data_IF_140309847811
#
_entry.id   IF_140309847811
#
_cell.length_a   1.000
_cell.length_b   1.000
_cell.length_c   1.000
_cell.angle_alpha   90.00
_cell.angle_beta   90.00
_cell.angle_gamma   90.00
#
_symmetry.space_group_name_H-M   'P 1'
#
loop_
_entity.id
_entity.type
_entity.pdbx_description
1 polymer ?
#
# COMPACT_ATOMS: atom_id res chain seq x y z
N UNK A 1 -1.21 1.13 -13.93
CA UNK A 1 -0.56 0.96 -11.71
C UNK A 1 0.77 0.98 -11.86
N UNK A 2 1.26 1.55 -10.80
CA UNK A 2 2.55 1.73 -10.66
C UNK A 2 2.89 0.24 -9.76
N UNK A 3 3.97 -0.20 -9.85
CA UNK A 3 4.12 -1.27 -8.79
C UNK A 3 5.35 -1.86 -8.15
N UNK A 4 6.94 -1.06 -9.02
CA UNK A 4 8.16 -1.57 -9.28
C UNK A 4 8.39 -0.39 -9.49
N UNK A 5 10.16 -0.54 -9.20
CA UNK A 5 11.12 0.79 -9.51
C UNK A 5 11.92 -0.10 -10.27
N UNK A 6 12.22 0.76 -11.30
CA UNK A 6 13.07 0.01 -12.29
C UNK A 6 14.31 0.56 -12.43
N UNK A 7 15.34 -0.55 -11.53
CA UNK A 7 16.03 -0.12 -11.80
C UNK A 7 17.74 -0.65 -12.86
N UNK A 8 16.88 -1.21 -13.87
CA UNK A 8 17.85 -1.37 -14.59
C UNK A 8 18.64 0.18 -15.77
N UNK A 9 19.79 -0.27 -16.12
CA UNK A 9 20.76 0.90 -16.98
C UNK A 9 19.69 1.45 -17.74
N UNK A 10 19.17 0.87 -18.44
CA UNK A 10 18.14 1.49 -19.77
C UNK A 10 16.96 2.43 -18.97
N UNK A 11 16.54 2.36 -17.91
CA UNK A 11 15.92 3.20 -17.06
C UNK A 11 15.94 4.75 -16.79
N UNK A 12 16.15 5.25 -17.63
CA UNK A 12 16.45 6.64 -17.54
C UNK A 12 14.98 7.75 -17.56
N UNK A 13 14.94 8.94 -16.99
CA UNK A 13 13.70 9.75 -16.68
C UNK A 13 12.26 9.67 -17.43
N UNK A 14 11.54 9.23 -17.26
CA UNK A 14 10.74 9.01 -18.88
C UNK A 14 10.49 7.84 -19.37
N UNK A 15 11.02 7.09 -18.82
CA UNK A 15 11.24 5.30 -19.42
C UNK A 15 10.19 4.82 -18.62
N UNK A 16 8.86 3.91 -18.78
CA UNK A 16 8.14 3.03 -18.24
C UNK A 16 8.24 1.58 -18.94
N UNK A 17 9.05 0.22 -17.71
CA UNK A 17 9.13 -0.51 -18.13
C UNK A 17 7.57 -1.22 -17.75
N UNK A 18 7.04 -2.24 -18.87
CA UNK A 18 5.40 -2.73 -19.09
C UNK A 18 5.68 -3.76 -18.84
N UNK A 19 5.05 -4.28 -17.52
CA UNK A 19 4.59 -5.86 -17.66
C UNK A 19 3.28 -6.40 -18.61
N UNK A 20 2.18 -4.96 -18.67
CA UNK A 20 1.08 -5.83 -19.73
C UNK A 20 1.76 -5.55 -21.35
N UNK A 21 1.34 -6.56 -22.02
CA UNK A 21 1.28 -6.86 -23.68
C UNK A 21 -0.15 -6.57 -23.68
N UNK A 22 -0.27 -6.28 -24.51
CA UNK A 22 -1.69 -5.89 -25.48
C UNK A 22 -1.52 -6.43 -26.83
N UNK A 23 -2.37 -6.84 -27.90
CA UNK A 23 -2.62 -7.31 -29.05
C UNK A 23 -2.06 -6.19 -29.92
N UNK A 24 -2.41 -4.72 -29.72
CA UNK A 24 -1.44 -3.97 -30.36
C UNK A 24 -0.03 -3.49 -29.88
N UNK A 25 0.20 -3.93 -28.62
CA UNK A 25 1.36 -4.05 -28.31
C UNK A 25 2.21 -5.12 -27.41
N UNK A 26 2.57 -6.49 -28.51
CA UNK A 26 2.55 -7.58 -27.84
C UNK A 26 3.99 -7.92 -27.85
N UNK A 27 4.78 -8.97 -26.83
CA UNK A 27 6.21 -8.93 -26.27
C UNK A 27 7.31 -8.98 -27.05
N UNK A 28 6.77 -9.66 -28.31
CA UNK A 28 7.76 -9.71 -29.67
C UNK A 28 8.42 -8.56 -30.16
N UNK A 29 7.25 -7.04 -29.90
CA UNK A 29 7.97 -5.99 -30.36
C UNK A 29 8.52 -5.13 -29.43
N UNK A 30 8.95 -6.03 -27.99
CA UNK A 30 9.61 -5.46 -26.78
C UNK A 30 9.14 -3.81 -26.35
N UNK A 31 9.45 -3.30 -25.02
CA UNK A 31 8.90 -2.63 -24.38
C UNK A 31 8.47 -1.39 -25.30
N UNK A 32 7.20 -0.40 -25.24
CA UNK A 32 7.24 0.32 -26.27
C UNK A 32 8.10 2.07 -25.54
N UNK A 33 8.55 2.56 -26.90
CA UNK A 33 9.18 3.64 -26.57
C UNK A 33 8.61 5.12 -27.29
N UNK A 34 8.60 6.14 -26.33
CA UNK A 34 8.46 7.20 -26.86
C UNK A 34 6.53 7.49 -26.47
N UNK A 35 6.47 7.20 -25.83
CA UNK A 35 5.08 7.30 -25.08
C UNK A 35 5.10 8.48 -24.44
N UNK A 36 3.93 8.92 -24.41
CA UNK A 36 3.62 10.79 -23.57
C UNK A 36 2.94 9.77 -22.30
N UNK A 37 2.89 9.96 -21.18
CA UNK A 37 2.23 9.39 -20.26
C UNK A 37 1.84 10.41 -19.47
N UNK A 38 0.40 10.77 -18.74
CA UNK A 38 -0.14 11.67 -17.86
C UNK A 38 -0.21 10.78 -16.61
N UNK A 39 -0.12 11.05 -14.86
CA UNK A 39 -0.74 10.73 -14.31
C UNK A 39 -2.23 10.76 -14.01
N UNK A 40 -3.64 9.24 -13.40
CA UNK A 40 -4.22 9.54 -13.41
C UNK A 40 -4.78 8.97 -12.23
N UNK A 41 -6.31 9.48 -11.64
CA UNK A 41 -6.46 9.14 -10.05
C UNK A 41 -6.79 7.58 -10.49
N UNK A 42 -6.53 6.59 -9.31
CA UNK A 42 -6.58 5.20 -9.76
C UNK A 42 -7.96 5.16 -10.09
N UNK A 43 -8.03 4.33 -10.66
CA UNK A 43 -9.38 3.78 -11.45
C UNK A 43 -10.54 2.94 -10.59
N UNK A 44 -10.33 3.81 -9.19
CA UNK A 44 -11.24 2.67 -7.80
C UNK A 44 -12.79 2.51 -8.43
N UNK A 45 -13.04 1.32 -8.26
CA UNK A 45 -14.84 0.79 -8.25
C UNK A 45 -15.58 1.11 -6.74
N UNK A 46 -16.82 1.68 -7.44
CA UNK A 46 -18.05 2.57 -5.98
C UNK A 46 -17.48 1.31 -4.82
N UNK A 47 -17.40 0.00 -4.75
CA UNK A 47 -17.91 -0.28 -3.92
C UNK A 47 -16.58 -0.90 -3.20
N UNK A 48 -15.58 -0.46 -3.81
CA UNK A 48 -14.15 -0.70 -3.30
C UNK A 48 -13.80 0.35 -2.04
N UNK A 49 -13.37 -0.31 -0.90
CA UNK A 49 -12.77 0.56 0.42
C UNK A 49 -11.20 0.66 0.14
N UNK A 50 -10.31 1.66 0.93
CA UNK A 50 -8.91 1.23 1.00
C UNK A 50 -8.79 -0.12 1.99
N UNK A 51 -7.64 0.00 1.61
CA UNK A 51 -7.03 -1.39 2.83
C UNK A 51 -6.00 -0.77 3.10
N UNK A 52 -5.71 -1.77 4.23
CA UNK A 52 -4.37 -1.57 5.01
C UNK A 52 -3.35 -2.93 4.97
N UNK A 53 -2.77 -3.06 4.50
CA UNK A 53 -1.59 -4.11 4.46
C UNK A 53 -0.77 -3.97 5.63
N UNK A 54 -0.87 -4.71 6.52
CA UNK A 54 0.14 -4.15 7.77
C UNK A 54 1.00 -5.85 7.36
N UNK A 55 2.34 -5.54 7.99
CA UNK A 55 3.44 -6.05 7.19
C UNK A 55 4.21 -6.22 8.55
N UNK A 56 4.51 -7.15 9.49
CA UNK A 56 5.30 -7.40 11.41
C UNK A 56 6.32 -7.96 10.06
N UNK A 57 7.74 -7.22 10.71
CA UNK A 57 9.42 -7.58 10.76
C UNK A 57 9.61 -8.86 9.72
N UNK A 58 9.66 -10.19 10.87
CA UNK A 58 10.18 -11.19 9.93
C UNK A 58 8.56 -12.17 9.80
N UNK A 59 7.47 -11.48 9.87
CA UNK A 59 5.91 -12.53 10.05
C UNK A 59 6.17 -12.26 8.27
N UNK A 60 6.55 -11.51 7.49
CA UNK A 60 6.59 -11.59 6.37
C UNK A 60 6.67 -12.75 5.30
N UNK A 61 7.15 -13.84 6.18
CA UNK A 61 7.02 -15.12 6.04
C UNK A 61 6.71 -16.82 6.60
N UNK A 62 5.85 -15.78 7.51
CA UNK A 62 5.10 -17.23 8.56
C UNK A 62 3.87 -17.10 8.35
N UNK A 63 2.92 -17.39 8.92
CA UNK A 63 1.43 -18.18 9.06
C UNK A 63 1.08 -17.36 9.98
N UNK A 64 0.62 -16.16 9.98
CA UNK A 64 -1.14 -15.83 10.08
C UNK A 64 -1.15 -15.49 11.55
N UNK A 65 -0.37 -15.52 12.52
CA UNK A 65 -0.52 -15.20 13.50
C UNK A 65 0.22 -13.48 14.31
N UNK A 66 -0.56 -13.18 14.43
CA UNK A 66 -0.44 -11.76 14.49
C UNK A 66 -0.14 -11.44 16.17
N UNK A 67 1.50 -10.91 16.73
CA UNK A 67 1.76 -10.79 18.00
C UNK A 67 1.52 -9.61 18.56
N UNK A 68 0.98 -9.89 20.06
CA UNK A 68 0.49 -8.77 20.70
C UNK A 68 1.51 -7.57 20.78
N UNK A 69 2.83 -7.62 20.64
CA UNK A 69 3.70 -6.43 20.53
C UNK A 69 4.73 -6.87 19.07
N UNK A 70 5.13 -5.71 18.84
CA UNK A 70 5.73 -5.54 17.47
C UNK A 70 6.75 -4.53 17.54
N UNK A 71 8.13 -4.63 17.01
CA UNK A 71 9.02 -3.85 17.57
C UNK A 71 9.10 -3.24 15.89
N UNK A 72 8.98 -3.93 15.10
CA UNK A 72 8.94 -2.79 13.67
C UNK A 72 7.71 -3.34 13.05
N UNK A 73 6.77 -2.63 12.42
CA UNK A 73 5.72 -3.05 11.36
C UNK A 73 5.61 -1.74 10.11
N UNK A 74 5.29 -2.81 8.79
CA UNK A 74 4.96 -1.46 7.81
C UNK A 74 3.67 -2.25 7.37
N UNK A 75 3.51 -0.76 6.83
CA UNK A 75 2.09 -0.48 6.37
C UNK A 75 1.82 -0.34 4.84
N UNK A 76 1.57 -0.90 4.31
CA UNK A 76 0.98 -0.86 2.65
C UNK A 76 -0.65 0.12 3.03
N UNK A 77 -0.81 1.11 2.12
CA UNK A 77 -1.99 1.68 1.77
C UNK A 77 -2.62 1.23 0.23
N UNK A 78 -3.68 0.16 0.22
CA UNK A 78 -3.75 -0.13 -0.97
C UNK A 78 -5.44 0.82 -1.63
N UNK A 79 -6.11 0.82 -2.90
CA UNK A 79 -7.04 1.37 -2.93
C UNK A 79 -7.34 2.75 -2.84
N UNK A 80 -6.31 3.47 -2.68
CA UNK A 80 -6.32 4.49 -2.75
C UNK A 80 -6.68 5.72 -3.94
N UNK A 81 -7.16 6.58 -4.49
CA UNK A 81 -7.73 7.23 -5.39
C UNK A 81 -6.38 7.95 -5.72
N UNK A 82 -5.90 8.76 -4.54
CA UNK A 82 -4.92 9.50 -5.21
C UNK A 82 -3.77 9.14 -4.06
N UNK A 83 -2.54 9.84 -4.34
CA UNK A 83 -1.21 9.73 -3.54
C UNK A 83 -1.66 9.88 -2.68
N UNK A 84 -0.91 8.54 -1.52
CA UNK A 84 -0.92 9.05 0.06
C UNK A 84 0.69 9.88 0.28
N UNK A 85 0.38 11.15 1.11
CA UNK A 85 1.47 11.93 1.42
C UNK A 85 2.18 11.47 2.71
N UNK A 86 1.43 11.36 4.01
CA UNK A 86 1.41 10.52 5.21
C UNK A 86 0.40 9.79 6.28
N UNK A 87 1.40 8.91 6.35
CA UNK A 87 0.27 7.84 7.75
C UNK A 87 0.78 8.09 9.10
N UNK A 88 -0.14 8.22 9.59
CA UNK A 88 0.24 8.28 11.14
C UNK A 88 -0.90 7.19 11.80
N UNK A 89 -0.41 6.60 12.71
CA UNK A 89 -0.69 5.04 13.17
C UNK A 89 0.06 5.57 14.98
N UNK A 90 -1.56 5.36 15.18
CA UNK A 90 -1.71 5.31 16.62
C UNK A 90 -1.20 6.81 16.99
N UNK A 91 -1.25 7.62 16.58
CA UNK A 91 -0.83 9.29 16.71
C UNK A 91 0.74 9.47 16.62
N UNK A 92 1.47 8.70 15.96
CA UNK A 92 2.95 8.11 15.42
C UNK A 92 3.23 8.30 14.15
N UNK A 93 3.36 9.80 13.17
CA UNK A 93 4.17 9.48 11.85
C UNK A 93 5.30 8.19 11.09
N UNK A 94 4.85 7.56 9.80
CA UNK A 94 5.43 6.72 9.83
C UNK A 94 6.59 6.95 8.37
N UNK A 95 7.34 6.84 8.86
CA UNK A 95 8.64 6.71 7.64
C UNK A 95 8.20 6.03 5.97
N UNK A 96 8.27 7.12 4.96
CA UNK A 96 8.07 6.44 4.15
C UNK A 96 9.82 5.54 3.30
N UNK A 97 9.80 4.59 3.39
CA UNK A 97 10.98 3.44 2.57
C UNK A 97 10.47 2.06 1.96
N UNK A 98 9.56 2.75 0.75
CA UNK A 98 9.14 1.71 -0.16
C UNK A 98 7.77 0.93 0.68
N UNK A 99 7.35 1.04 1.92
CA UNK A 99 6.03 0.95 2.22
C UNK A 99 6.06 2.26 3.85
N UNK A 100 5.11 2.48 4.46
CA UNK A 100 4.90 3.31 6.03
C UNK A 100 5.58 2.37 7.12
N UNK A 101 6.81 2.83 7.12
CA UNK A 101 7.26 1.94 8.02
C UNK A 101 7.19 2.94 9.71
N UNK A 102 6.95 1.72 10.47
CA UNK A 102 6.86 2.02 12.25
C UNK A 102 8.11 1.64 13.04
N UNK A 103 8.25 2.68 13.41
CA UNK A 103 10.07 2.08 14.47
C UNK A 103 9.77 2.60 15.64
N UNK A 104 9.68 1.05 16.04
CA UNK A 104 9.67 0.83 17.67
C UNK A 104 8.40 -0.11 18.09
N UNK A 105 8.52 0.02 19.38
CA UNK A 105 7.31 -0.91 20.25
C UNK A 105 5.77 -0.10 19.56
N UNK A 106 5.49 -1.07 19.03
CA UNK A 106 3.63 -0.61 18.86
C UNK A 106 3.28 -2.14 19.46
N UNK A 107 1.76 -2.17 20.39
CA UNK A 107 1.24 -2.75 21.17
C UNK A 107 0.07 -3.00 20.00
N UNK A 108 -0.25 -4.09 19.29
CA UNK A 108 -1.51 -3.94 18.52
C UNK A 108 -2.51 -3.84 19.74
N UNK A 109 -2.63 -4.57 20.53
CA UNK A 109 -3.67 -4.43 21.96
C UNK A 109 -5.07 -4.98 20.95
N UNK A 110 -6.62 -4.39 21.30
CA UNK A 110 -7.61 -4.82 20.75
C UNK A 110 -7.96 -4.12 18.82
N UNK A 111 -6.78 -3.46 18.33
CA UNK A 111 -6.89 -2.77 17.31
C UNK A 111 -5.60 -1.63 16.81
N UNK A 112 -6.08 -0.57 16.00
CA UNK A 112 -5.45 0.61 16.14
C UNK A 112 -5.85 1.98 15.03
N UNK A 113 -5.46 2.91 15.58
CA UNK A 113 -5.97 4.22 14.93
C UNK A 113 -5.04 4.60 13.63
N UNK A 114 -5.87 5.13 12.87
CA UNK A 114 -4.69 5.21 11.27
C UNK A 114 -5.18 6.34 10.97
N UNK A 115 -4.47 7.20 10.51
CA UNK A 115 -4.82 8.75 9.70
C UNK A 115 -4.05 8.73 8.58
N UNK A 116 -4.59 9.18 7.25
CA UNK A 116 -3.98 9.16 6.14
C UNK A 116 -4.21 11.17 6.02
N UNK A 117 -3.15 11.17 5.17
CA UNK A 117 -3.42 12.55 4.30
C UNK A 117 -2.96 12.10 2.75
N UNK A 118 -3.83 12.48 1.58
CA UNK A 118 -3.49 12.59 0.42
C UNK A 118 -2.74 13.41 -0.54
N UNK A 119 -2.81 13.73 -1.58
CA UNK A 119 -2.38 14.52 -2.29
C UNK A 119 -3.29 15.67 -2.30
N UNK A 120 -4.14 15.79 -1.72
CA UNK A 120 -5.12 16.90 -1.94
C UNK A 120 -4.80 17.55 -0.54
N UNK A 121 -4.30 16.79 0.56
CA UNK A 121 -4.25 17.40 1.30
C UNK A 121 -5.51 16.88 2.32
N UNK A 122 -6.46 16.29 2.12
CA UNK A 122 -7.59 15.61 2.98
C UNK A 122 -7.09 14.95 3.71
N UNK A 123 -7.65 14.85 5.63
CA UNK A 123 -7.13 13.94 6.22
C UNK A 123 -8.15 13.28 6.47
N UNK A 124 -8.35 11.73 6.08
CA UNK A 124 -8.86 10.81 6.80
C UNK A 124 -8.23 9.84 8.05
N UNK A 125 -9.06 9.53 9.15
CA UNK A 125 -9.22 9.36 10.14
C UNK A 125 -9.99 8.02 10.63
N UNK A 126 -9.52 6.71 10.88
CA UNK A 126 -10.70 5.92 11.43
C UNK A 126 -9.71 4.96 12.32
N UNK A 127 -10.53 3.99 13.27
CA UNK A 127 -10.35 3.60 13.86
C UNK A 127 -10.58 2.09 14.15
N UNK A 128 -9.20 0.92 13.39
CA UNK A 128 -9.79 -0.50 13.43
C UNK A 128 -9.88 -1.59 14.67
N UNK A 129 -10.72 -2.67 14.74
CA UNK A 129 -10.66 -3.22 15.68
C UNK A 129 -10.73 -4.76 15.74
N UNK A 130 -10.07 -5.70 15.90
CA UNK A 130 -9.79 -6.90 15.58
C UNK A 130 -11.40 -7.63 15.56
N UNK A 131 -11.71 -7.38 16.55
CA UNK A 131 -13.41 -8.15 16.56
C UNK A 131 -14.26 -7.63 15.19
N UNK A 132 -14.00 -6.02 14.23
CA UNK A 132 -14.57 -5.65 13.51
C UNK A 132 -14.68 -7.15 12.35
N UNK A 133 -13.98 -7.90 12.77
CA UNK A 133 -14.75 -9.13 11.61
C UNK A 133 -13.55 -8.78 10.35
N UNK A 134 -13.05 -7.55 9.99
CA UNK A 134 -12.49 -6.95 8.94
C UNK A 134 -11.19 -7.40 8.59
N UNK A 135 -10.63 -8.41 9.01
CA UNK A 135 -9.56 -8.84 8.99
C UNK A 135 -9.08 -10.29 8.08
N UNK A 136 -8.47 -10.16 6.96
CA UNK A 136 -8.19 -11.36 6.22
C UNK A 136 -6.66 -11.68 6.15
N UNK A 137 -6.33 -13.11 5.92
CA UNK A 137 -4.83 -13.43 6.12
C UNK A 137 -4.30 -12.73 4.98
N UNK A 138 -2.72 -12.17 4.90
CA UNK A 138 -2.75 -11.60 3.17
C UNK A 138 -1.48 -12.73 3.23
N UNK A 139 -0.75 -12.21 1.77
CA UNK A 139 0.02 -12.94 1.25
C UNK A 139 1.24 -12.54 2.09
N UNK A 140 1.72 -14.30 2.07
CA UNK A 140 3.34 -13.73 2.97
C UNK A 140 2.87 -13.94 4.17
N UNK A 141 1.79 -13.58 5.32
CA UNK A 141 1.56 -13.78 6.61
C UNK A 141 1.72 -12.02 6.75
N UNK A 142 1.17 -11.24 5.92
CA UNK A 142 0.83 -9.84 6.11
C UNK A 142 -0.70 -10.19 6.67
N UNK A 143 -0.96 -8.86 6.85
CA UNK A 143 -2.37 -9.16 7.93
C UNK A 143 -3.41 -7.91 6.87
N UNK A 144 -4.37 -7.94 6.27
CA UNK A 144 -5.11 -7.30 6.05
C UNK A 144 -6.37 -6.98 6.59
N UNK A 145 -6.53 -5.60 6.41
CA UNK A 145 -7.81 -4.58 7.16
C UNK A 145 -8.38 -4.00 6.04
N UNK A 146 -9.56 -4.24 6.00
CA UNK A 146 -10.73 -3.36 5.23
C UNK A 146 -11.16 -1.88 5.91
N UNK A 147 -10.78 -1.05 5.08
CA UNK A 147 -11.28 0.26 5.91
C UNK A 147 -13.00 0.67 5.97
N UNK A 148 -13.07 1.61 6.94
CA UNK A 148 -14.70 2.05 6.58
C UNK A 148 -14.91 3.36 5.17
N UNK A 149 -13.94 3.73 4.76
CA UNK A 149 -14.12 4.50 4.00
C UNK A 149 -13.42 4.08 2.72
N UNK A 150 -14.83 4.41 1.94
CA UNK A 150 -15.07 4.51 -0.04
C UNK A 150 -13.71 5.33 -0.15
N UNK A 151 -13.89 5.16 -1.39
CA UNK A 151 -12.85 5.77 -2.04
C UNK A 151 -12.96 6.62 -3.10
#
# INVERSE_FOLDING_TARGET
MVFDDCTDPVCTPGYLDFDIYSLDQPVFRGNPHGIRWDWIPCPILPHETIEYLLCIGDLCNRDGTMPDVVYQLSVAVRNSRLGIRSVILNGTELALENAWVYHGVFKLGNGFEIALTDEDGREHRETIRWEDGRRRAGYQGAVFFASTLQT
#
